data_IF_410862962283
#
_entry.id   IF_410862962283
#
_cell.length_a   1.000
_cell.length_b   1.000
_cell.length_c   1.000
_cell.angle_alpha   90.00
_cell.angle_beta   90.00
_cell.angle_gamma   90.00
#
_symmetry.space_group_name_H-M   'P 1'
#
loop_
_entity.id
_entity.type
_entity.pdbx_description
1 polymer ?
#
# COMPACT_ATOMS: atom_id res chain seq x y z
N UNK A 1 34.25 -33.26 12.85
CA UNK A 1 34.49 -32.30 12.83
C UNK A 1 34.25 -31.60 11.50
N UNK A 2 35.03 -31.72 10.78
CA UNK A 2 34.64 -31.39 9.16
C UNK A 2 33.06 -31.96 9.13
N UNK A 3 32.43 -32.65 9.33
CA UNK A 3 30.75 -33.20 9.31
C UNK A 3 29.68 -32.12 9.87
N UNK A 4 30.14 -31.42 11.22
CA UNK A 4 29.57 -30.64 12.12
C UNK A 4 29.38 -28.79 11.03
N UNK A 5 30.90 -28.81 10.34
CA UNK A 5 30.95 -27.45 9.58
C UNK A 5 30.17 -27.50 8.29
N UNK A 6 29.86 -28.55 7.88
CA UNK A 6 29.16 -28.98 6.30
C UNK A 6 27.56 -28.68 7.01
N UNK A 7 27.45 -29.19 8.21
CA UNK A 7 25.73 -29.37 8.38
C UNK A 7 25.66 -27.90 9.08
N UNK A 8 26.44 -26.92 9.19
CA UNK A 8 26.31 -25.74 9.76
C UNK A 8 25.63 -24.80 8.42
N UNK A 9 26.81 -25.28 7.29
CA UNK A 9 27.05 -24.28 5.91
C UNK A 9 25.56 -24.52 5.58
N UNK A 10 24.67 -25.87 5.20
CA UNK A 10 23.59 -26.11 4.76
C UNK A 10 22.38 -25.51 5.65
N UNK A 11 22.86 -25.15 6.93
CA UNK A 11 21.51 -24.81 8.19
C UNK A 11 21.58 -23.12 7.39
N UNK A 12 22.88 -22.49 7.29
CA UNK A 12 23.19 -21.25 6.80
C UNK A 12 22.29 -21.01 5.42
N UNK A 13 22.42 -21.87 4.31
CA UNK A 13 22.06 -21.97 3.04
C UNK A 13 20.28 -21.72 2.97
N UNK A 14 19.62 -22.91 3.56
CA UNK A 14 18.22 -22.85 4.13
C UNK A 14 17.89 -21.87 4.81
N UNK A 15 18.52 -20.88 5.53
CA UNK A 15 18.25 -19.74 6.26
C UNK A 15 17.98 -18.58 5.36
N UNK A 16 19.51 -18.15 4.22
CA UNK A 16 19.64 -17.62 3.47
C UNK A 16 18.41 -17.62 2.61
N UNK A 17 17.85 -18.64 2.19
CA UNK A 17 16.99 -18.69 0.73
C UNK A 17 15.54 -18.30 1.20
N UNK A 18 15.67 -19.22 3.16
CA UNK A 18 13.81 -18.80 3.35
C UNK A 18 13.90 -16.93 3.64
N UNK A 19 14.95 -15.65 3.54
CA UNK A 19 15.52 -15.22 3.83
C UNK A 19 14.93 -13.96 2.75
N UNK A 20 15.42 -14.95 1.55
CA UNK A 20 15.18 -13.96 0.06
C UNK A 20 14.28 -14.32 -0.25
N UNK A 21 13.17 -15.26 0.05
CA UNK A 21 11.77 -15.50 -0.17
C UNK A 21 10.87 -14.94 0.43
N UNK A 22 11.00 -14.36 1.71
CA UNK A 22 10.59 -13.48 2.08
C UNK A 22 10.72 -12.18 2.18
N UNK A 23 11.89 -11.39 2.03
CA UNK A 23 11.87 -10.10 1.17
C UNK A 23 11.14 -10.11 -0.13
N UNK A 24 11.16 -11.16 -0.84
CA UNK A 24 10.65 -10.89 -2.16
C UNK A 24 9.65 -10.77 -2.49
N UNK A 25 8.41 -11.62 -1.13
CA UNK A 25 6.97 -11.67 -0.88
C UNK A 25 6.95 -9.85 -0.61
N UNK A 26 7.82 -9.42 0.74
CA UNK A 26 7.48 -8.48 1.29
C UNK A 26 7.60 -7.13 -0.17
N UNK A 27 9.11 -7.21 -0.81
CA UNK A 27 9.10 -6.16 -1.81
C UNK A 27 7.23 -6.39 -2.38
N UNK A 28 7.18 -6.81 -3.17
CA UNK A 28 6.09 -7.35 -3.65
C UNK A 28 4.73 -6.81 -3.07
N UNK A 29 4.55 -7.59 -1.71
CA UNK A 29 2.99 -6.52 -0.95
C UNK A 29 3.39 -5.68 -0.76
N UNK A 30 4.68 -4.66 -0.59
CA UNK A 30 4.56 -3.58 -0.23
C UNK A 30 4.45 -2.31 -1.44
N UNK A 31 4.84 -3.20 -2.43
CA UNK A 31 3.85 -2.20 -3.84
C UNK A 31 2.92 -2.42 -4.13
N UNK A 32 2.18 -3.59 -4.10
CA UNK A 32 0.60 -3.52 -4.17
C UNK A 32 0.06 -2.38 -3.15
N UNK A 33 0.68 -2.92 -1.86
CA UNK A 33 -0.31 -2.37 -0.72
C UNK A 33 -0.22 -0.77 -1.00
N UNK A 34 0.88 -0.18 -1.78
CA UNK A 34 1.07 1.34 -2.05
C UNK A 34 0.27 1.78 -3.07
N UNK A 35 -0.19 0.84 -3.80
CA UNK A 35 -1.41 1.34 -4.58
C UNK A 35 -2.58 1.06 -4.32
N UNK A 36 -3.00 0.26 -3.49
CA UNK A 36 -4.36 0.12 -2.49
C UNK A 36 -4.03 1.46 -1.56
N UNK A 37 -3.43 1.88 -1.09
CA UNK A 37 -3.17 2.88 0.01
C UNK A 37 -3.50 4.25 -0.88
N UNK A 38 -3.18 4.30 -1.81
CA UNK A 38 -3.36 4.98 -2.91
C UNK A 38 -4.77 5.42 -3.16
N UNK A 39 -5.42 4.09 -4.11
CA UNK A 39 -6.65 3.94 -4.41
C UNK A 39 -8.00 3.89 -3.70
N UNK A 40 -7.60 3.62 -2.07
CA UNK A 40 -8.89 3.53 -1.23
C UNK A 40 -8.65 5.00 -0.35
N UNK A 41 -7.55 5.71 0.04
CA UNK A 41 -7.30 6.73 0.74
C UNK A 41 -7.28 8.20 0.07
N UNK A 42 -6.05 7.71 -0.95
CA UNK A 42 -5.72 9.45 -1.55
C UNK A 42 -7.10 9.79 -2.56
N UNK A 43 -7.05 9.05 -3.34
CA UNK A 43 -8.06 9.29 -4.73
C UNK A 43 -9.77 9.49 -4.17
N UNK A 44 -10.17 9.29 -3.00
CA UNK A 44 -11.14 9.22 -2.29
C UNK A 44 -11.04 11.12 -1.63
N UNK A 45 -10.01 10.88 -0.73
CA UNK A 45 -9.33 12.28 -0.42
C UNK A 45 -9.22 13.48 -1.66
N UNK A 46 -8.93 13.43 -2.84
CA UNK A 46 -8.83 13.81 -3.68
C UNK A 46 -10.16 14.41 -4.46
N UNK A 47 -11.02 13.33 -4.51
CA UNK A 47 -12.28 13.66 -4.71
C UNK A 47 -13.37 13.88 -4.35
N UNK A 48 -13.04 14.09 -2.92
CA UNK A 48 -13.69 14.94 -1.72
C UNK A 48 -13.35 16.37 -2.10
N UNK A 49 -11.99 16.84 -2.26
CA UNK A 49 -11.08 18.25 -2.63
C UNK A 49 -12.42 18.82 -3.33
N UNK A 50 -12.50 18.52 -4.33
CA UNK A 50 -13.37 18.55 -6.04
C UNK A 50 -14.95 18.89 -5.26
N UNK A 51 -15.13 17.68 -4.81
CA UNK A 51 -17.11 17.36 -4.71
C UNK A 51 -17.44 18.21 -3.47
N UNK A 52 -16.53 18.54 -2.39
CA UNK A 52 -17.04 19.48 -1.90
C UNK A 52 -17.46 21.06 -1.87
N UNK A 53 -16.85 21.77 -2.95
CA UNK A 53 -17.22 22.46 -3.31
C UNK A 53 -18.21 22.82 -4.27
N UNK A 54 -18.02 21.88 -4.96
CA UNK A 54 -19.33 21.84 -5.85
C UNK A 54 -20.23 21.91 -5.62
N UNK A 55 -20.61 20.75 -4.68
CA UNK A 55 -21.66 20.23 -3.79
C UNK A 55 -22.47 21.68 -3.23
N UNK A 56 -21.58 22.50 -2.13
CA UNK A 56 -21.86 23.38 -1.51
C UNK A 56 -22.61 24.64 -2.86
N UNK A 57 -21.61 25.43 -3.71
CA UNK A 57 -21.96 25.85 -5.01
C UNK A 57 -23.23 25.49 -5.80
N UNK A 58 -23.83 24.10 -5.71
CA UNK A 58 -24.92 24.05 -6.26
C UNK A 58 -26.26 24.20 -5.32
N UNK A 59 -25.68 23.85 -3.77
CA UNK A 59 -26.93 24.40 -3.09
C UNK A 59 -27.08 26.23 -3.03
N UNK A 60 -25.96 26.37 -3.22
CA UNK A 60 -26.21 27.89 -2.30
C UNK A 60 -26.72 28.63 -3.60
N UNK A 61 -26.60 28.43 -5.16
CA UNK A 61 -27.14 28.98 -5.84
C UNK A 61 -28.59 28.10 -6.13
N UNK A 62 -28.96 27.41 -5.77
CA UNK A 62 -30.46 26.95 -5.78
C UNK A 62 -31.27 27.41 -4.38
N UNK A 63 -30.29 27.98 -3.38
CA UNK A 63 -31.22 28.67 -2.78
C UNK A 63 -30.78 30.58 -2.74
N UNK A 64 -29.98 30.67 -3.52
CA UNK A 64 -30.42 32.19 -4.02
C UNK A 64 -31.55 32.49 -5.03
N UNK A 65 -31.89 31.35 -5.91
CA UNK A 65 -33.03 31.48 -6.91
C UNK A 65 -34.38 31.50 -6.10
N UNK A 66 -34.61 31.03 -5.13
CA UNK A 66 -35.63 30.73 -4.35
C UNK A 66 -35.74 32.22 -3.83
N UNK A 67 -34.99 33.19 -3.22
CA UNK A 67 -34.99 34.87 -2.45
C UNK A 67 -34.87 35.64 -4.19
#
# INVERSE_FOLDING_TARGET
>A
METETTSKIEQLEEKIDAIYDSVEKTRKYFLVMMWVSLAVVVLPALGLIFAIPAFINSYTASFEGLL
#
